data_IF_846802942432
#
_entry.id   IF_846802942432
#
_cell.length_a   1.000
_cell.length_b   1.000
_cell.length_c   1.000
_cell.angle_alpha   90.00
_cell.angle_beta   90.00
_cell.angle_gamma   90.00
#
_symmetry.space_group_name_H-M   'P 1'
#
loop_
_entity.id
_entity.type
_entity.pdbx_description
1 polymer ?
#
# COMPACT_ATOMS: atom_id res chain seq x y z
N UNK A 1 13.75 -1.38 -7.03
CA UNK A 1 12.51 -1.25 -7.65
C UNK A 1 11.39 -1.54 -6.94
N UNK A 2 11.32 -2.58 -6.02
CA UNK A 2 10.18 -3.05 -5.31
C UNK A 2 9.53 -2.15 -4.28
N UNK A 3 10.35 -1.33 -3.51
CA UNK A 3 9.79 0.22 -2.90
C UNK A 3 8.99 1.58 -3.76
N UNK A 4 9.56 1.37 -4.83
CA UNK A 4 9.44 2.75 -5.80
C UNK A 4 7.18 1.77 -6.35
N UNK A 5 7.45 0.76 -6.74
CA UNK A 5 6.47 -0.01 -7.16
C UNK A 5 5.29 0.36 -5.61
N UNK A 6 5.84 -0.21 -4.70
CA UNK A 6 4.86 0.08 -3.84
C UNK A 6 4.55 1.10 -3.18
N UNK A 7 5.39 2.24 -3.05
CA UNK A 7 4.77 3.26 -3.41
C UNK A 7 3.37 4.09 -4.50
N UNK A 8 4.09 3.77 -5.41
CA UNK A 8 3.18 3.88 -6.92
C UNK A 8 1.84 3.12 -6.86
N UNK A 9 1.64 1.86 -5.82
CA UNK A 9 0.63 1.04 -5.79
C UNK A 9 -0.69 1.97 -5.11
N UNK A 10 0.54 2.39 -3.88
CA UNK A 10 -0.50 3.20 -2.97
C UNK A 10 -1.21 4.49 -3.27
N UNK A 11 0.16 5.63 -3.76
CA UNK A 11 -0.77 6.54 -4.40
C UNK A 11 -1.68 6.10 -5.21
N UNK A 12 -1.56 5.37 -5.96
CA UNK A 12 -2.78 4.57 -7.17
C UNK A 12 -4.26 3.88 -6.59
N UNK A 13 -4.20 3.55 -5.68
CA UNK A 13 -5.12 2.46 -4.46
C UNK A 13 -5.68 4.03 -3.94
N UNK A 14 -5.33 4.86 -2.83
CA UNK A 14 -5.64 5.71 -2.59
C UNK A 14 -6.24 6.75 -3.19
N UNK A 15 -5.69 7.34 -4.53
CA UNK A 15 -7.02 8.20 -5.62
C UNK A 15 -7.95 7.57 -5.61
N UNK A 16 -7.56 6.41 -6.30
CA UNK A 16 -9.29 5.37 -6.51
C UNK A 16 -10.08 5.08 -6.01
N UNK A 17 -9.72 5.12 -4.01
CA UNK A 17 -10.63 4.85 -3.27
C UNK A 17 -11.11 6.07 -3.04
N UNK A 18 -10.71 6.97 -3.17
CA UNK A 18 -10.96 8.58 -2.62
C UNK A 18 -12.13 8.44 -3.19
N UNK A 19 -11.83 8.22 -4.88
CA UNK A 19 -12.82 8.77 -6.03
C UNK A 19 -13.96 7.75 -6.18
N UNK A 20 -13.72 6.31 -5.58
CA UNK A 20 -15.22 5.55 -5.27
C UNK A 20 -16.27 6.15 -4.08
N UNK A 21 -15.49 6.63 -3.13
CA UNK A 21 -16.11 7.26 -1.60
C UNK A 21 -16.75 8.48 -2.29
N UNK A 22 -16.04 9.00 -2.93
CA UNK A 22 -17.05 10.21 -3.81
C UNK A 22 -17.61 10.29 -4.31
N UNK A 23 -18.48 8.66 -5.23
CA UNK A 23 -19.23 8.34 -6.07
C UNK A 23 -20.46 7.58 -5.46
N UNK A 24 -19.98 7.16 -4.13
CA UNK A 24 -20.79 6.29 -2.97
C UNK A 24 -21.52 7.59 -2.47
N UNK A 25 -21.35 8.58 -1.99
CA UNK A 25 -21.63 9.91 -1.27
C UNK A 25 -22.36 10.13 -2.29
N UNK A 26 -22.30 10.40 -3.69
CA UNK A 26 -23.24 11.24 -4.96
C UNK A 26 -24.39 10.50 -5.20
N UNK A 27 -23.89 9.17 -4.99
CA UNK A 27 -24.90 8.02 -5.40
C UNK A 27 -26.20 7.98 -4.01
N UNK A 28 -26.09 8.03 -3.27
CA UNK A 28 -26.74 7.40 -1.82
C UNK A 28 -28.05 8.08 -2.15
N UNK A 29 -28.09 9.42 -2.06
CA UNK A 29 -29.29 10.40 -2.64
C UNK A 29 -30.02 10.13 -3.35
N UNK A 30 -29.30 9.99 -4.51
CA UNK A 30 -30.30 9.73 -5.94
C UNK A 30 -30.85 8.23 -6.17
N UNK A 31 -30.16 7.23 -5.23
CA UNK A 31 -30.44 5.72 -5.18
C UNK A 31 -31.37 4.96 -3.66
N UNK A 32 -31.15 6.34 -2.74
CA UNK A 32 -31.81 5.64 -1.49
C UNK A 32 -33.49 6.00 -1.68
N UNK A 33 -34.18 4.91 -1.07
CA UNK A 33 -35.61 4.23 -0.61
C UNK A 33 -35.91 4.66 0.22
N UNK A 34 -34.83 4.92 1.30
CA UNK A 34 -35.06 5.53 2.90
C UNK A 34 -35.95 6.26 3.36
N UNK A 35 -37.38 5.26 4.48
CA UNK A 35 -37.73 6.83 4.55
C UNK A 35 -37.54 7.44 5.70
N UNK A 36 -35.98 7.51 5.95
CA UNK A 36 -35.61 8.34 6.88
C UNK A 36 -34.34 9.17 6.71
N UNK A 37 -35.00 10.54 5.89
CA UNK A 37 -34.01 11.12 5.41
C UNK A 37 -33.28 11.28 6.28
N UNK A 38 -33.23 11.96 7.64
CA UNK A 38 -32.03 12.60 8.68
C UNK A 38 -31.08 11.24 8.58
N UNK A 39 -31.53 10.30 8.39
CA UNK A 39 -30.43 9.90 8.91
C UNK A 39 -29.63 9.59 7.95
N UNK A 40 -30.09 9.07 6.58
CA UNK A 40 -29.42 9.53 5.42
C UNK A 40 -28.52 10.67 5.40
N UNK A 41 -29.38 11.94 5.37
CA UNK A 41 -28.13 12.93 5.75
C UNK A 41 -26.96 13.05 6.26
N UNK A 42 -27.19 12.80 7.72
CA UNK A 42 -26.34 12.37 8.94
C UNK A 42 -25.01 11.49 8.27
N UNK A 43 -25.16 10.47 7.63
CA UNK A 43 -24.51 9.21 7.47
C UNK A 43 -23.72 10.29 5.62
N UNK A 44 -24.30 11.21 5.27
CA UNK A 44 -23.73 11.38 3.87
C UNK A 44 -22.76 12.52 4.14
N UNK A 45 -23.19 13.30 5.57
CA UNK A 45 -21.98 14.78 6.32
C UNK A 45 -20.97 14.36 6.56
N UNK A 46 -21.14 13.11 7.61
CA UNK A 46 -19.89 12.77 8.17
C UNK A 46 -19.32 11.54 6.76
N UNK A 47 -19.28 10.90 6.13
CA UNK A 47 -18.88 10.29 5.15
C UNK A 47 -18.55 11.69 4.26
N UNK A 48 -18.91 12.25 3.78
CA UNK A 48 -18.30 13.88 3.34
C UNK A 48 -16.74 14.50 3.24
N UNK A 49 -17.09 14.79 5.31
CA UNK A 49 -16.34 15.23 6.00
C UNK A 49 -15.17 13.97 5.93
N UNK A 50 -15.09 12.45 5.92
CA UNK A 50 -14.08 11.46 6.40
C UNK A 50 -13.50 11.82 4.95
N UNK A 51 -14.00 11.64 4.21
CA UNK A 51 -13.39 11.30 2.49
C UNK A 51 -12.79 12.56 2.36
N UNK A 52 -13.26 13.89 2.55
CA UNK A 52 -12.42 15.63 2.42
C UNK A 52 -10.76 14.86 3.60
N UNK A 53 -10.79 14.51 4.56
CA UNK A 53 -9.86 14.43 5.81
C UNK A 53 -9.50 13.48 5.02
N UNK A 54 -9.72 12.35 4.54
CA UNK A 54 -8.38 11.35 3.65
C UNK A 54 -8.09 11.93 2.74
N UNK A 55 -8.62 12.59 1.67
CA UNK A 55 -8.30 13.35 0.37
C UNK A 55 -6.73 14.19 1.04
N UNK A 56 -7.03 15.21 1.78
CA UNK A 56 -6.23 16.15 2.55
C UNK A 56 -5.17 15.04 2.72
N UNK A 57 -4.88 13.74 3.94
CA UNK A 57 -3.90 12.92 4.09
C UNK A 57 -2.97 12.22 2.82
N UNK A 58 -3.92 11.41 2.00
CA UNK A 58 -3.21 11.16 1.08
C UNK A 58 -2.49 12.20 0.12
N UNK A 59 -3.03 13.47 0.07
CA UNK A 59 -1.90 14.62 -0.30
C UNK A 59 -0.57 14.78 0.26
N UNK A 60 -1.22 15.10 1.66
CA UNK A 60 0.08 14.81 2.59
C UNK A 60 1.49 14.31 2.67
N UNK A 61 0.82 12.64 2.37
CA UNK A 61 1.72 11.78 2.23
C UNK A 61 2.93 11.69 0.90
N UNK A 62 2.49 12.31 0.46
CA UNK A 62 3.42 12.61 -0.69
C UNK A 62 4.13 11.19 -1.56
N UNK A 63 2.88 10.08 -1.72
CA UNK A 63 3.50 9.48 -2.32
C UNK A 63 4.43 8.90 -3.45
N UNK A 64 3.47 9.66 -4.92
CA UNK A 64 4.52 10.30 -5.50
C UNK A 64 5.43 10.60 -5.43
N UNK A 65 6.05 11.67 -4.67
CA UNK A 65 7.40 12.18 -4.47
C UNK A 65 8.19 11.14 -3.79
N UNK A 66 8.12 10.11 -2.65
CA UNK A 66 8.39 9.08 -2.48
C UNK A 66 9.06 8.12 -3.54
N UNK A 67 7.55 7.91 -4.07
CA UNK A 67 8.31 6.48 -5.30
C UNK A 67 9.34 7.29 -6.14
N UNK A 68 9.53 8.82 -6.65
CA UNK A 68 10.06 9.39 -6.99
C UNK A 68 11.82 9.71 -6.90
N UNK A 69 11.91 9.88 -5.73
CA UNK A 69 13.26 9.18 -5.01
C UNK A 69 13.48 8.23 -4.94
N UNK A 70 12.72 7.08 -4.71
CA UNK A 70 13.02 5.87 -4.90
C UNK A 70 13.58 5.36 -5.90
N UNK A 71 13.12 6.08 -7.32
CA UNK A 71 13.70 5.69 -8.71
C UNK A 71 15.03 6.65 -8.86
N UNK A 72 15.04 8.02 -8.54
CA UNK A 72 15.86 8.33 -9.23
C UNK A 72 17.47 7.56 -7.60
N UNK A 73 17.09 7.22 -6.40
CA UNK A 73 18.25 6.70 -6.24
C UNK A 73 19.19 5.30 -6.44
N UNK A 74 17.84 4.50 -7.39
CA UNK A 74 17.92 3.33 -8.22
C UNK A 74 18.80 3.31 -9.32
N UNK A 75 18.41 5.03 -10.44
CA UNK A 75 19.35 5.33 -11.37
C UNK A 75 20.52 5.21 -10.41
N UNK A 76 21.17 6.25 -9.65
CA UNK A 76 22.30 6.60 -9.04
C UNK A 76 22.90 5.35 -8.78
N UNK A 77 22.77 4.58 -8.41
CA UNK A 77 23.02 2.86 -7.87
C UNK A 77 23.78 2.09 -9.14
N UNK A 78 22.50 2.30 -10.05
CA UNK A 78 22.58 1.81 -11.53
C UNK A 78 23.95 2.38 -12.34
N UNK A 79 23.89 3.89 -12.12
CA UNK A 79 25.06 4.75 -12.65
C UNK A 79 26.20 4.43 -11.76
N UNK A 80 26.00 4.30 -11.00
CA UNK A 80 27.72 3.72 -9.80
C UNK A 80 27.87 2.70 -10.00
N UNK A 81 27.15 1.65 -10.43
CA UNK A 81 27.66 0.14 -10.70
C UNK A 81 28.64 -0.02 -12.16
N UNK A 82 27.45 0.81 -12.89
CA UNK A 82 28.27 0.97 -14.45
C UNK A 82 29.76 1.99 -14.53
N UNK A 83 29.74 2.74 -14.01
CA UNK A 83 31.47 3.41 -13.77
C UNK A 83 32.14 2.49 -13.18
N UNK A 84 33.40 2.47 -13.68
CA UNK A 84 34.56 1.53 -13.98
C UNK A 84 35.30 1.88 -12.55
N UNK A 85 35.62 1.09 -11.79
CA UNK A 85 35.81 0.67 -10.48
C UNK A 85 37.88 1.35 -10.57
N UNK A 86 38.03 1.95 -11.42
CA UNK A 86 39.71 2.19 -11.28
C UNK A 86 39.99 2.56 -10.24
N UNK A 87 39.27 3.95 -9.09
CA UNK A 87 39.70 4.40 -7.91
C UNK A 87 38.11 3.68 -7.12
N UNK A 88 38.86 2.86 -6.14
CA UNK A 88 37.86 1.80 -5.28
C UNK A 88 37.35 3.10 -3.70
N UNK A 89 38.53 4.01 -3.79
CA UNK A 89 37.92 4.60 -2.66
C UNK A 89 37.09 6.67 -3.43
N UNK A 90 37.25 6.53 -4.16
CA UNK A 90 36.07 7.38 -4.71
C UNK A 90 35.02 6.46 -5.71
N UNK A 91 34.87 5.43 -5.65
CA UNK A 91 33.34 4.74 -5.91
C UNK A 91 33.16 4.11 -3.99
N UNK A 92 33.49 4.13 -3.49
CA UNK A 92 33.21 3.73 -1.60
C UNK A 92 32.77 4.96 -0.99
N UNK A 93 32.68 6.51 -1.27
CA UNK A 93 32.48 7.44 -0.91
C UNK A 93 31.32 8.03 -1.63
N UNK A 94 30.73 7.75 -3.29
CA UNK A 94 30.02 7.73 -4.28
C UNK A 94 28.73 7.28 -2.98
N UNK A 95 29.09 5.76 -3.09
CA UNK A 95 28.36 4.78 -2.25
C UNK A 95 27.50 4.78 -0.93
N UNK A 96 28.55 5.75 -0.52
CA UNK A 96 27.83 6.18 0.77
C UNK A 96 27.39 7.45 0.70
N UNK A 97 27.37 8.51 -0.17
CA UNK A 97 26.82 9.49 -0.14
C UNK A 97 25.61 9.12 -1.03
N UNK A 98 25.22 8.18 -1.82
CA UNK A 98 24.17 7.54 -2.48
C UNK A 98 23.30 6.91 -1.36
N UNK A 99 23.42 6.03 -0.36
CA UNK A 99 23.41 5.74 0.84
C UNK A 99 22.47 6.69 1.74
N UNK A 100 23.60 7.72 1.97
CA UNK A 100 23.08 8.71 2.76
C UNK A 100 21.09 9.65 2.45
N UNK A 101 21.51 9.70 1.41
CA UNK A 101 20.41 10.13 0.71
C UNK A 101 19.04 8.95 0.79
N UNK A 102 18.89 7.65 0.93
CA UNK A 102 18.11 6.69 1.20
C UNK A 102 17.78 6.93 2.26
N UNK A 103 16.18 6.58 2.63
CA UNK A 103 15.23 6.02 3.64
C UNK A 103 16.21 5.03 3.74
N UNK A 104 16.31 4.57 4.79
CA UNK A 104 16.95 3.69 5.47
C UNK A 104 15.86 2.45 4.27
N UNK A 105 16.16 1.77 4.11
CA UNK A 105 15.30 0.06 3.72
C UNK A 105 14.78 -0.57 5.00
N UNK A 106 13.30 -0.50 4.94
CA UNK A 106 13.04 -1.02 6.52
C UNK A 106 13.19 -2.98 6.14
N UNK A 107 13.15 -2.79 7.37
CA UNK A 107 13.34 -4.39 7.77
C UNK A 107 12.26 -5.33 6.63
N UNK A 108 11.63 -4.68 6.47
CA UNK A 108 10.13 -5.62 5.66
C UNK A 108 10.91 -5.52 4.27
N UNK A 109 11.68 -4.33 3.53
CA UNK A 109 12.07 -4.46 2.31
C UNK A 109 13.06 -5.18 2.00
N UNK A 110 14.11 -5.30 3.03
CA UNK A 110 14.88 -6.55 2.93
C UNK A 110 14.49 -7.77 2.94
N UNK A 111 13.41 -8.57 3.81
CA UNK A 111 12.65 -9.45 3.97
C UNK A 111 11.43 -9.45 2.65
N UNK A 112 11.02 -8.82 1.91
CA UNK A 112 10.70 -8.92 1.18
C UNK A 112 11.19 -8.95 -0.48
N UNK A 113 12.74 -8.81 -0.59
CA UNK A 113 13.29 -8.67 -1.32
C UNK A 113 14.32 -10.17 -1.06
N UNK A 114 14.50 -11.17 -0.17
CA UNK A 114 14.82 -12.23 -0.12
C UNK A 114 13.81 -13.05 -0.10
N UNK A 115 12.34 -12.95 0.59
CA UNK A 115 11.41 -13.89 -0.01
C UNK A 115 10.84 -13.45 -1.36
N UNK A 116 11.47 -14.10 -2.49
CA UNK A 116 10.96 -13.65 -3.60
C UNK A 116 9.90 -14.82 -3.77
N UNK A 117 10.07 -16.12 -3.41
CA UNK A 117 8.73 -16.95 -3.30
C UNK A 117 8.28 -17.66 -1.72
N UNK A 118 7.77 -16.94 -1.20
CA UNK A 118 7.23 -17.59 0.20
C UNK A 118 7.46 -19.13 0.25
N UNK A 119 6.99 -19.88 -0.31
CA UNK A 119 6.65 -21.46 -0.47
C UNK A 119 8.50 -22.01 -0.91
N UNK A 120 9.03 -21.41 -1.66
CA UNK A 120 10.67 -22.02 -1.61
C UNK A 120 11.31 -21.95 -0.31
N UNK A 121 11.64 -22.79 0.18
CA UNK A 121 12.49 -22.99 1.38
C UNK A 121 13.64 -22.12 1.27
N UNK A 122 14.64 -22.92 -0.13
CA UNK A 122 15.84 -21.53 -0.08
C UNK A 122 15.76 -20.86 -1.36
N UNK A 123 15.80 -19.55 -1.09
CA UNK A 123 16.30 -18.72 -1.72
C UNK A 123 17.10 -18.72 -2.53
N UNK A 124 17.24 -18.10 -3.91
CA UNK A 124 18.21 -17.88 -4.90
C UNK A 124 19.01 -16.74 -4.56
N UNK A 125 19.43 -15.73 -3.47
CA UNK A 125 19.49 -15.18 -2.79
C UNK A 125 20.95 -15.46 -2.22
N UNK A 126 21.84 -15.22 -2.33
CA UNK A 126 23.33 -15.29 -1.75
C UNK A 126 23.54 -14.65 -0.45
N UNK A 127 23.99 -14.86 0.49
CA UNK A 127 24.44 -13.98 1.84
C UNK A 127 26.44 -13.52 1.50
N UNK A 128 26.46 -12.67 2.21
CA UNK A 128 28.28 -12.21 1.62
C UNK A 128 29.01 -13.43 1.96
N UNK A 129 28.83 -14.57 2.37
CA UNK A 129 29.47 -15.73 2.61
C UNK A 129 29.20 -16.31 1.00
N UNK A 130 28.62 -16.22 0.38
CA UNK A 130 28.17 -17.06 -0.97
C UNK A 130 27.28 -18.06 -0.76
N UNK A 131 26.53 -18.16 0.41
CA UNK A 131 25.90 -19.33 0.76
C UNK A 131 24.22 -18.75 0.15
N UNK A 132 23.30 -19.99 -0.22
CA UNK A 132 21.96 -19.73 -0.63
C UNK A 132 21.24 -19.11 1.17
N UNK A 133 20.51 -18.05 1.01
CA UNK A 133 19.28 -17.57 2.26
C UNK A 133 18.94 -18.09 3.11
N UNK A 134 18.78 -18.80 4.08
CA UNK A 134 17.69 -20.66 4.36
C UNK A 134 17.02 -18.88 5.36
N UNK A 135 15.69 -19.54 5.36
CA UNK A 135 14.71 -18.23 6.06
C UNK A 135 14.03 -19.40 7.11
N UNK A 136 13.46 -18.96 8.40
CA UNK A 136 13.15 -19.75 9.72
C UNK A 136 11.66 -19.67 9.04
N UNK A 137 10.64 -20.79 9.57
CA UNK A 137 9.59 -20.86 8.95
C UNK A 137 8.85 -20.05 9.97
N UNK A 138 9.07 -19.61 10.82
CA UNK A 138 8.56 -18.17 11.93
C UNK A 138 8.88 -16.99 11.04
N UNK A 139 10.05 -16.52 10.34
CA UNK A 139 9.72 -15.26 9.61
C UNK A 139 9.43 -15.76 8.01
N UNK A 140 8.93 -16.77 7.79
CA UNK A 140 7.76 -17.05 6.68
C UNK A 140 6.41 -16.23 7.07
N UNK A 141 6.25 -17.01 7.81
CA UNK A 141 4.48 -17.15 8.57
C UNK A 141 4.49 -15.72 8.62
N UNK A 142 5.27 -14.90 9.56
CA UNK A 142 5.19 -13.55 9.88
C UNK A 142 5.01 -12.90 8.54
N UNK A 143 5.77 -12.99 7.50
CA UNK A 143 5.68 -11.96 6.22
C UNK A 143 4.70 -12.53 5.82
N UNK A 144 3.82 -13.96 5.47
CA UNK A 144 2.90 -14.03 4.38
C UNK A 144 1.63 -13.38 5.47
N UNK A 145 1.48 -13.93 6.68
CA UNK A 145 0.05 -13.64 7.54
C UNK A 145 0.46 -11.99 7.24
N UNK A 146 1.63 -11.02 7.75
CA UNK A 146 1.37 -9.53 7.50
C UNK A 146 0.96 -9.41 5.65
N UNK A 147 1.33 -9.65 5.14
CA UNK A 147 0.90 -10.16 3.50
C UNK A 147 -0.19 -9.85 3.19
N UNK A 148 -0.97 -11.22 3.76
CA UNK A 148 -2.30 -11.35 3.93
C UNK A 148 -3.42 -10.20 4.32
N UNK A 149 -3.15 -10.04 5.44
CA UNK A 149 -3.56 -9.00 6.48
C UNK A 149 -3.75 -7.77 5.59
N UNK A 150 -2.48 -7.26 5.33
CA UNK A 150 -2.88 -5.99 4.30
C UNK A 150 -3.77 -6.09 3.26
N UNK A 151 -3.71 -7.44 2.54
CA UNK A 151 -4.02 -7.25 1.27
C UNK A 151 -6.28 -7.28 1.75
N UNK A 152 -5.67 -8.23 3.09
CA UNK A 152 -7.69 -8.37 3.08
C UNK A 152 -8.10 -6.66 3.75
N UNK A 153 -7.34 -5.78 4.20
CA UNK A 153 -7.11 -4.66 4.98
C UNK A 153 -7.68 -3.37 3.74
N UNK A 154 -7.03 -3.70 2.61
CA UNK A 154 -7.06 -2.71 1.28
C UNK A 154 -8.24 -3.36 0.54
N UNK A 155 -8.63 -4.75 0.50
CA UNK A 155 -9.48 -4.89 -0.27
C UNK A 155 -10.82 -4.46 0.56
N UNK A 156 -11.08 -4.70 2.05
CA UNK A 156 -12.36 -4.21 2.96
C UNK A 156 -12.56 -3.13 2.70
N UNK A 157 -11.63 -2.26 2.72
CA UNK A 157 -11.47 -0.59 2.91
C UNK A 157 -12.46 -0.29 1.11
N UNK A 158 -11.86 -0.94 0.34
CA UNK A 158 -12.03 -0.66 -1.38
C UNK A 158 -13.63 -0.94 -1.15
N UNK A 159 -14.25 -1.58 -0.53
CA UNK A 159 -15.12 -2.81 -0.81
C UNK A 159 -16.63 -1.85 -0.17
N UNK A 160 -16.08 -1.08 0.79
CA UNK A 160 -16.77 -0.49 1.79
C UNK A 160 -18.13 0.51 1.28
N UNK A 161 -17.29 1.42 -0.13
CA UNK A 161 -18.06 2.30 0.00
C UNK A 161 -19.58 2.03 -0.71
N UNK A 162 -19.17 0.88 -1.98
CA UNK A 162 -20.06 -0.45 -2.29
C UNK A 162 -21.07 -0.90 -1.47
N UNK A 163 -21.07 -1.57 -0.15
CA UNK A 163 -21.65 -1.97 0.71
C UNK A 163 -22.75 -0.96 1.31
N UNK A 164 -22.04 0.22 1.44
CA UNK A 164 -22.53 1.31 1.60
C UNK A 164 -23.65 1.54 0.75
N UNK A 165 -23.35 1.89 -0.14
CA UNK A 165 -24.80 2.15 -1.52
C UNK A 165 -25.66 1.28 -1.28
N UNK A 166 -25.00 0.00 -1.22
CA UNK A 166 -26.05 -1.08 -1.23
C UNK A 166 -27.29 -1.85 -0.26
N UNK A 167 -26.61 -1.01 0.96
CA UNK A 167 -27.27 -1.24 2.47
C UNK A 167 -28.49 -0.30 2.20
N UNK A 168 -28.22 1.19 1.84
CA UNK A 168 -29.00 2.23 1.16
C UNK A 168 -29.85 2.34 0.33
N UNK A 169 -29.35 1.16 -0.49
CA UNK A 169 -30.66 1.11 -1.89
C UNK A 169 -31.46 -0.31 -0.93
N UNK A 170 -31.06 -1.05 0.03
CA UNK A 170 -31.84 -2.43 0.34
C UNK A 170 -32.79 -1.61 1.60
N UNK A 171 -32.62 -0.35 2.05
CA UNK A 171 -32.93 0.32 3.58
C UNK A 171 -33.14 -0.41 4.44
N UNK A 172 -31.33 -1.52 4.70
CA UNK A 172 -31.03 -2.52 6.01
C UNK A 172 -29.81 -1.90 6.33
N UNK A 173 -29.33 -1.63 7.77
CA UNK A 173 -28.08 -1.27 8.45
C UNK A 173 -26.82 -1.91 7.48
N UNK A 174 -26.00 -0.97 6.69
CA UNK A 174 -24.55 -1.98 6.17
C UNK A 174 -24.02 -2.93 7.67
N UNK A 175 -23.79 -2.62 8.53
CA UNK A 175 -23.69 -3.59 9.55
C UNK A 175 -24.10 -4.83 9.58
N UNK A 176 -25.33 -4.65 9.47
CA UNK A 176 -26.68 -5.77 9.40
C UNK A 176 -26.48 -6.81 7.77
N UNK A 177 -26.22 -5.89 7.31
CA UNK A 177 -25.91 -6.51 5.24
C UNK A 177 -24.22 -7.09 5.35
N UNK A 178 -23.35 -6.59 6.53
CA UNK A 178 -22.00 -7.37 6.92
C UNK A 178 -21.90 -8.92 7.12
N UNK A 179 -23.01 -8.90 8.31
CA UNK A 179 -22.98 -9.71 9.05
C UNK A 179 -23.72 -11.02 7.84
N UNK A 180 -24.84 -10.64 7.45
CA UNK A 180 -25.02 -11.72 6.62
C UNK A 180 -25.33 -12.29 5.36
N UNK A 181 -23.84 -11.24 4.87
CA UNK A 181 -22.60 -12.00 3.72
C UNK A 181 -21.69 -12.66 4.62
N UNK A 182 -21.14 -13.21 5.44
CA UNK A 182 -19.96 -13.85 6.31
C UNK A 182 -21.19 -15.60 6.46
N UNK A 183 -20.70 -16.46 5.74
CA UNK A 183 -21.44 -17.57 5.94
C UNK A 183 -21.63 -18.67 7.28
#
# INVERSE_FOLDING_TARGET
MKAEKRSRFRESYFHITLALYSLAIISIPLLSKSGNADYVNAILTFSSVCTLSLGLLVFGFRFGETAAQHRSCYLDLQRLRESNPEDATSFNTKYIDTLGYYPNHSSQDYIAVVLSNPFKYQQELKDSEGRNIKLSAYTRLKYVSYWAISKLFFAAFAALPALVVLASIIGQNPIELAWNLVP
#
